data_IF_588277876134
#
_entry.id   IF_588277876134
#
_cell.length_a   1.000
_cell.length_b   1.000
_cell.length_c   1.000
_cell.angle_alpha   90.00
_cell.angle_beta   90.00
_cell.angle_gamma   90.00
#
_symmetry.space_group_name_H-M   'P 1'
#
loop_
_entity.id
_entity.type
_entity.pdbx_description
1 polymer ?
#
# COMPACT_ATOMS: atom_id res chain seq x y z
N UNK A 1 41.49 35.04 -46.62
CA UNK A 1 41.94 35.33 -45.40
C UNK A 1 40.72 36.61 -45.36
N UNK A 2 39.68 35.86 -44.45
CA UNK A 2 38.31 36.75 -44.33
C UNK A 2 38.04 35.95 -42.78
N UNK A 3 37.62 36.75 -41.69
CA UNK A 3 37.80 36.43 -40.27
C UNK A 3 36.17 37.10 -40.22
N UNK A 4 35.56 36.18 -39.56
CA UNK A 4 34.40 36.32 -39.01
C UNK A 4 34.26 36.70 -38.09
N UNK A 5 33.82 38.31 -37.49
CA UNK A 5 34.46 38.03 -35.69
C UNK A 5 33.36 37.19 -35.10
N UNK A 6 33.74 36.79 -33.83
CA UNK A 6 33.19 36.29 -32.80
C UNK A 6 32.48 36.79 -31.65
N UNK A 7 31.38 37.46 -31.87
CA UNK A 7 31.12 38.45 -30.66
C UNK A 7 29.38 38.44 -31.08
N UNK A 8 29.05 37.39 -31.30
CA UNK A 8 27.50 37.11 -30.62
C UNK A 8 26.99 35.99 -30.37
N UNK A 9 27.27 34.87 -30.00
CA UNK A 9 27.24 33.56 -29.55
C UNK A 9 28.25 33.44 -27.97
N UNK A 10 27.42 34.41 -26.79
CA UNK A 10 27.78 34.59 -25.54
C UNK A 10 26.55 34.49 -24.83
N UNK A 11 25.17 34.64 -25.44
CA UNK A 11 24.21 34.95 -24.54
C UNK A 11 22.88 34.58 -25.09
N UNK A 12 22.95 33.10 -25.10
CA UNK A 12 22.00 32.25 -25.43
C UNK A 12 22.24 30.73 -24.70
N UNK A 13 23.60 30.46 -23.82
CA UNK A 13 24.06 29.23 -23.84
C UNK A 13 23.95 29.13 -21.83
N UNK A 14 22.91 30.27 -21.36
CA UNK A 14 22.79 30.39 -20.25
C UNK A 14 21.46 30.28 -19.90
N UNK A 15 20.40 29.63 -20.38
CA UNK A 15 19.56 29.67 -20.24
C UNK A 15 18.61 28.09 -20.66
N UNK A 16 19.67 27.22 -20.65
CA UNK A 16 19.32 25.82 -20.65
C UNK A 16 19.67 24.34 -20.25
N UNK A 17 20.00 25.26 -18.70
CA UNK A 17 20.85 23.91 -18.05
C UNK A 17 19.73 23.80 -16.98
N UNK A 18 18.11 23.75 -17.65
CA UNK A 18 17.26 22.63 -16.76
C UNK A 18 17.83 21.63 -16.22
N UNK A 19 18.69 21.42 -14.79
CA UNK A 19 19.26 20.23 -14.61
C UNK A 19 17.70 19.35 -14.25
N UNK A 20 17.09 18.96 -15.19
CA UNK A 20 16.32 17.62 -15.12
C UNK A 20 17.03 16.90 -13.79
N UNK A 21 16.72 17.30 -12.42
CA UNK A 21 16.77 16.13 -11.34
C UNK A 21 15.58 15.49 -11.56
N UNK A 22 16.05 14.11 -12.21
CA UNK A 22 15.20 13.26 -12.20
C UNK A 22 15.17 12.76 -10.72
N UNK A 23 14.14 13.10 -10.00
CA UNK A 23 13.61 12.82 -8.85
C UNK A 23 13.04 11.63 -9.11
N UNK A 24 13.96 10.96 -8.66
CA UNK A 24 13.84 9.23 -8.97
C UNK A 24 12.46 8.87 -7.64
N UNK A 25 11.55 8.89 -8.56
CA UNK A 25 10.57 8.17 -7.26
C UNK A 25 10.90 7.00 -6.26
N UNK A 26 10.55 6.94 -5.06
CA UNK A 26 11.06 5.98 -4.15
C UNK A 26 10.31 4.57 -4.94
N UNK A 27 11.40 3.61 -5.34
CA UNK A 27 10.25 2.29 -5.63
C UNK A 27 9.51 2.30 -4.67
N UNK A 28 8.10 1.69 -4.53
CA UNK A 28 7.05 1.63 -4.65
C UNK A 28 6.95 0.27 -3.47
N UNK A 29 7.00 0.18 -2.19
CA UNK A 29 6.81 -1.14 -1.19
C UNK A 29 5.25 -1.41 -1.39
N UNK A 30 5.36 -2.55 -1.93
CA UNK A 30 4.49 -3.60 -2.32
C UNK A 30 4.39 -4.72 -1.13
N UNK A 31 3.59 -4.51 -0.42
CA UNK A 31 3.15 -6.13 0.64
C UNK A 31 1.94 -6.98 0.24
N UNK A 32 2.15 -7.99 -0.82
CA UNK A 32 1.13 -8.83 -1.19
C UNK A 32 1.63 -10.45 -0.94
N UNK A 33 0.90 -11.38 -1.46
CA UNK A 33 0.66 -12.86 -1.32
C UNK A 33 2.37 -13.80 -1.33
N UNK A 34 3.19 -12.81 -1.54
CA UNK A 34 4.79 -12.66 -1.83
C UNK A 34 5.53 -12.56 -0.72
N UNK A 35 5.33 -11.95 0.06
CA UNK A 35 5.35 -11.23 1.08
C UNK A 35 4.92 -12.05 2.43
N UNK A 36 4.44 -13.48 2.36
CA UNK A 36 3.94 -13.90 3.76
C UNK A 36 4.88 -15.23 4.11
N UNK A 37 5.63 -15.30 3.60
CA UNK A 37 6.74 -16.07 4.31
C UNK A 37 7.82 -15.03 5.50
N UNK A 38 7.41 -14.99 6.89
CA UNK A 38 7.43 -14.91 8.33
C UNK A 38 9.03 -15.06 7.97
N UNK A 39 9.17 -16.68 7.66
CA UNK A 39 10.88 -17.11 7.74
C UNK A 39 11.91 -16.31 7.51
N UNK A 40 11.64 -15.10 6.06
CA UNK A 40 13.15 -14.54 5.71
C UNK A 40 13.10 -13.36 6.34
N UNK A 41 12.05 -12.72 7.40
CA UNK A 41 12.68 -11.42 7.95
C UNK A 41 13.73 -11.80 8.82
N UNK A 42 15.06 -10.89 9.04
CA UNK A 42 15.92 -11.65 9.98
C UNK A 42 15.23 -10.99 11.19
N UNK A 43 15.76 -11.29 12.41
CA UNK A 43 15.46 -10.78 13.58
C UNK A 43 15.57 -9.58 13.97
N UNK A 44 17.31 -9.11 13.46
CA UNK A 44 17.19 -7.48 13.45
C UNK A 44 16.82 -6.90 12.99
N UNK A 45 16.11 -7.16 11.64
CA UNK A 45 14.73 -6.15 10.92
C UNK A 45 13.33 -5.87 11.96
N UNK A 46 13.07 -7.16 12.65
CA UNK A 46 11.95 -7.08 13.30
C UNK A 46 12.65 -6.16 14.58
N UNK A 47 13.46 -6.51 15.01
CA UNK A 47 14.11 -5.42 16.35
C UNK A 47 14.19 -3.84 15.93
N UNK A 48 14.57 -3.92 14.79
CA UNK A 48 14.52 -2.37 14.06
C UNK A 48 13.15 -1.58 14.05
N UNK A 49 12.28 -2.60 13.47
CA UNK A 49 11.02 -2.17 13.44
C UNK A 49 10.20 -1.65 14.48
N UNK A 50 10.65 -2.82 15.49
CA UNK A 50 10.25 -2.01 17.11
C UNK A 50 10.80 -0.84 17.52
N UNK A 51 12.23 -0.67 17.19
CA UNK A 51 12.81 0.43 17.55
C UNK A 51 12.13 1.60 16.82
N UNK A 52 12.14 1.60 16.38
CA UNK A 52 11.79 3.29 14.93
C UNK A 52 10.49 3.16 14.61
N UNK A 53 9.08 2.43 14.45
CA UNK A 53 8.23 2.23 14.10
C UNK A 53 7.55 2.84 15.58
N UNK A 54 6.56 3.72 15.13
CA UNK A 54 5.44 4.28 16.27
C UNK A 54 4.12 4.51 14.65
N UNK A 55 3.15 3.18 15.26
CA UNK A 55 2.13 3.22 13.77
C UNK A 55 0.44 3.36 14.84
N UNK A 56 -0.08 4.09 13.86
CA UNK A 56 -1.77 4.11 13.76
C UNK A 56 -2.65 3.05 13.03
N UNK A 57 -2.91 2.46 13.54
CA UNK A 57 -3.97 1.46 12.56
C UNK A 57 -5.55 1.77 13.02
N UNK A 58 -6.73 2.56 11.92
CA UNK A 58 -7.64 2.59 11.76
C UNK A 58 -8.24 1.51 11.02
N UNK A 59 -9.60 0.76 11.31
CA UNK A 59 -9.98 -0.24 10.94
C UNK A 59 -11.41 -0.35 11.69
N UNK A 60 -12.42 -1.38 10.75
CA UNK A 60 -13.39 -1.65 11.23
C UNK A 60 -13.58 -3.26 11.19
N UNK A 61 -14.38 -4.04 10.79
CA UNK A 61 -14.35 -5.84 10.78
C UNK A 61 -12.94 -6.86 10.08
N UNK A 62 -13.38 -6.16 8.94
CA UNK A 62 -12.05 -7.29 8.17
C UNK A 62 -10.68 -6.61 8.29
N UNK A 63 -10.28 -5.47 8.64
CA UNK A 63 -9.12 -4.71 9.32
C UNK A 63 -8.66 -5.74 10.76
N UNK A 64 -9.71 -5.80 11.50
CA UNK A 64 -9.60 -6.62 12.49
C UNK A 64 -8.52 -8.37 12.32
N UNK A 65 -8.56 -8.57 11.22
CA UNK A 65 -7.87 -9.82 10.70
C UNK A 65 -6.29 -9.53 10.68
N UNK A 66 -5.85 -8.14 11.00
CA UNK A 66 -4.40 -8.38 11.05
C UNK A 66 -3.92 -8.25 12.21
N UNK A 67 -4.13 -7.14 12.96
CA UNK A 67 -4.18 -7.11 14.81
C UNK A 67 -4.14 -8.77 15.11
N UNK A 68 -5.82 -8.91 15.12
CA UNK A 68 -6.12 -10.66 15.71
C UNK A 68 -4.82 -11.64 15.25
N UNK A 69 -4.67 -12.00 14.00
CA UNK A 69 -3.69 -12.65 13.18
C UNK A 69 -2.52 -12.50 14.27
N UNK A 70 -1.83 -11.45 14.03
CA UNK A 70 -0.23 -10.50 14.93
C UNK A 70 -0.42 -11.41 16.30
N UNK A 71 -1.26 -10.79 17.46
CA UNK A 71 -2.05 -11.44 18.39
C UNK A 71 -1.49 -13.29 18.42
N UNK A 72 -2.13 -13.89 17.57
CA UNK A 72 -2.13 -15.44 17.73
C UNK A 72 -0.36 -15.76 16.96
N UNK A 73 0.52 -15.25 16.52
CA UNK A 73 1.78 -15.00 16.07
C UNK A 73 2.61 -15.32 16.78
N UNK A 74 2.31 -14.73 18.09
CA UNK A 74 3.34 -14.32 19.33
C UNK A 74 3.09 -15.89 20.16
N UNK A 75 2.44 -16.64 20.01
CA UNK A 75 2.23 -17.88 20.49
C UNK A 75 2.65 -18.81 19.71
N UNK A 76 2.23 -18.62 18.44
CA UNK A 76 2.86 -19.38 17.51
C UNK A 76 4.50 -19.62 16.98
N UNK A 77 5.01 -18.47 16.93
CA UNK A 77 6.28 -18.48 17.54
C UNK A 77 7.00 -18.63 18.64
N UNK A 78 6.45 -18.25 19.79
CA UNK A 78 7.48 -18.97 21.01
C UNK A 78 6.81 -20.53 21.07
N UNK A 79 6.19 -20.90 20.61
CA UNK A 79 5.92 -22.56 20.44
C UNK A 79 6.97 -23.07 19.29
N UNK A 80 7.55 -22.59 18.19
CA UNK A 80 8.58 -22.91 17.32
C UNK A 80 7.85 -23.10 15.97
N UNK A 81 6.81 -22.46 15.93
CA UNK A 81 6.15 -22.74 14.58
C UNK A 81 6.77 -22.22 13.37
N UNK A 82 6.45 -22.77 12.02
CA UNK A 82 7.35 -22.76 11.16
C UNK A 82 8.54 -22.83 11.28
N UNK A 83 9.03 -23.63 12.59
CA UNK A 83 10.02 -23.69 12.41
C UNK A 83 11.10 -22.47 13.14
N UNK A 84 10.44 -21.47 13.43
CA UNK A 84 11.05 -20.15 13.89
C UNK A 84 12.29 -20.63 15.42
N UNK A 85 13.53 -20.01 15.27
CA UNK A 85 13.59 -20.20 16.15
C UNK A 85 14.59 -18.64 16.91
N UNK A 86 13.52 -18.24 16.87
CA UNK A 86 13.83 -16.49 17.44
C UNK A 86 13.23 -16.14 19.65
N UNK A 87 13.83 -15.19 20.04
CA UNK A 87 13.53 -14.66 20.99
C UNK A 87 12.27 -14.92 21.64
N UNK A 88 11.94 -15.46 22.70
CA UNK A 88 10.28 -15.21 22.99
C UNK A 88 9.71 -13.78 22.67
N UNK A 89 8.40 -13.75 22.68
CA UNK A 89 7.68 -12.80 22.34
C UNK A 89 8.65 -11.54 21.36
N UNK A 90 9.26 -11.73 20.00
CA UNK A 90 9.95 -10.96 19.28
C UNK A 90 8.97 -10.13 18.25
N UNK A 91 7.58 -11.21 18.01
CA UNK A 91 6.62 -10.50 17.50
C UNK A 91 5.78 -10.17 18.09
N UNK A 92 5.92 -9.41 19.79
CA UNK A 92 4.68 -9.04 20.20
C UNK A 92 4.65 -7.19 20.10
N UNK A 93 3.06 -6.80 20.02
CA UNK A 93 2.67 -5.51 19.68
C UNK A 93 2.34 -5.00 20.61
N UNK A 94 2.03 -3.83 20.94
CA UNK A 94 1.00 -3.20 22.03
C UNK A 94 1.30 -1.35 21.93
N UNK A 95 0.37 -0.58 21.97
CA UNK A 95 -0.11 0.94 22.35
C UNK A 95 1.10 0.78 23.14
N UNK A 96 2.05 2.17 22.79
CA UNK A 96 3.21 2.43 23.63
C UNK A 96 4.88 1.70 23.40
N UNK A 97 4.67 0.63 22.55
CA UNK A 97 6.04 -0.08 22.66
C UNK A 97 6.27 -1.07 23.87
N UNK A 98 5.70 -1.10 24.70
CA UNK A 98 6.10 -1.00 25.85
C UNK A 98 6.84 -2.73 26.31
N UNK A 99 7.52 -2.60 27.02
CA UNK A 99 8.23 -4.23 27.09
C UNK A 99 9.18 -4.13 25.77
N UNK A 100 9.52 -3.41 25.24
CA UNK A 100 10.13 -3.70 23.89
C UNK A 100 9.16 -4.48 22.87
N UNK A 101 7.82 -4.04 22.75
CA UNK A 101 6.80 -4.38 21.92
C UNK A 101 7.25 -3.47 20.74
N UNK A 102 6.52 -4.02 19.53
CA UNK A 102 6.10 -3.19 18.51
C UNK A 102 5.47 -1.99 18.71
N UNK A 103 5.53 -0.91 18.99
CA UNK A 103 4.62 0.45 18.55
C UNK A 103 3.24 0.39 17.91
N UNK A 104 2.31 -0.01 18.31
CA UNK A 104 1.06 -0.11 17.23
C UNK A 104 0.06 0.30 18.01
N UNK A 105 -0.67 0.93 18.22
CA UNK A 105 -2.06 2.03 18.22
C UNK A 105 -3.32 1.43 17.45
N UNK A 106 -4.09 0.50 18.08
CA UNK A 106 -5.20 -0.12 17.30
C UNK A 106 -6.34 0.83 17.74
N UNK A 107 -6.74 1.12 16.32
CA UNK A 107 -8.24 2.31 16.29
C UNK A 107 -9.16 2.11 17.15
N UNK A 108 -10.29 2.47 17.55
CA UNK A 108 -11.37 2.23 18.12
C UNK A 108 -12.55 1.54 17.75
N UNK A 109 -12.29 1.44 16.25
CA UNK A 109 -13.52 0.20 15.20
C UNK A 109 -14.57 1.21 15.25
N UNK A 110 -15.41 0.78 16.20
CA UNK A 110 -17.04 0.95 16.24
C UNK A 110 -17.60 1.95 17.36
N UNK A 111 -16.04 2.53 18.38
CA UNK A 111 -16.50 3.10 19.57
C UNK A 111 -16.11 4.91 19.00
N UNK A 112 -15.70 5.85 20.17
CA UNK A 112 -15.32 7.06 19.57
C UNK A 112 -14.32 7.35 20.52
N UNK A 113 -13.06 6.89 20.32
CA UNK A 113 -11.69 7.11 20.56
C UNK A 113 -11.13 7.17 19.09
N UNK A 114 -9.57 7.45 19.10
CA UNK A 114 -8.73 7.72 17.78
C UNK A 114 -8.66 6.84 16.95
N UNK A 115 -8.88 7.15 15.80
CA UNK A 115 -9.13 5.86 14.00
C UNK A 115 -9.93 5.55 14.20
N UNK A 116 -10.91 5.79 14.60
CA UNK A 116 -12.24 5.38 14.55
C UNK A 116 -12.84 5.14 13.01
N UNK A 117 -14.04 3.97 12.99
CA UNK A 117 -14.26 3.24 11.60
C UNK A 117 -13.30 2.94 10.77
N UNK A 118 -13.54 3.27 9.38
CA UNK A 118 -12.61 2.51 8.55
C UNK A 118 -12.36 3.47 7.16
N UNK A 119 -10.65 3.43 6.16
CA UNK A 119 -10.99 4.68 4.94
C UNK A 119 -12.11 4.71 4.52
N UNK A 120 -13.45 3.86 4.69
CA UNK A 120 -14.88 3.19 3.78
C UNK A 120 -15.23 4.84 4.41
N UNK A 121 -15.40 5.51 5.30
CA UNK A 121 -15.63 6.74 5.80
C UNK A 121 -15.58 7.62 5.29
N UNK A 122 -15.58 8.40 4.49
CA UNK A 122 -15.18 9.87 4.41
C UNK A 122 -15.97 10.90 4.68
N UNK A 123 -15.87 12.04 4.61
CA UNK A 123 -14.48 12.38 4.76
C UNK A 123 -13.99 12.01 6.68
N UNK A 124 -14.86 11.72 7.13
CA UNK A 124 -14.38 11.43 8.98
C UNK A 124 -13.05 10.59 8.81
N UNK A 125 -12.65 9.65 8.48
CA UNK A 125 -11.37 9.07 8.47
C UNK A 125 -10.06 10.03 8.06
N UNK A 126 -10.70 11.20 7.15
CA UNK A 126 -9.26 11.96 6.75
C UNK A 126 -9.21 12.82 7.87
N UNK A 127 -10.32 13.49 8.57
CA UNK A 127 -10.54 14.44 9.51
C UNK A 127 -9.78 13.69 11.16
N UNK A 128 -10.23 12.74 11.17
CA UNK A 128 -10.14 11.61 12.16
C UNK A 128 -7.92 11.48 12.60
N UNK A 129 -7.50 11.18 11.44
CA UNK A 129 -6.26 11.19 10.96
C UNK A 129 -5.49 12.61 11.15
N UNK A 130 -6.14 13.62 10.61
CA UNK A 130 -5.39 15.16 11.19
C UNK A 130 -5.81 15.49 12.91
N UNK A 131 -6.67 14.93 13.34
CA UNK A 131 -7.05 15.40 14.76
C UNK A 131 -5.52 14.55 15.76
N UNK A 132 -5.64 13.09 15.12
CA UNK A 132 -4.47 12.80 15.78
C UNK A 132 -3.59 12.87 15.26
N UNK A 133 -3.26 12.98 14.48
CA UNK A 133 -1.65 13.46 14.36
C UNK A 133 -1.34 14.96 14.94
N UNK A 134 -2.05 15.80 14.81
CA UNK A 134 -2.06 17.56 15.15
C UNK A 134 -2.40 17.11 16.85
N UNK A 135 -2.56 16.21 17.77
CA UNK A 135 -2.27 15.94 19.00
C UNK A 135 -0.90 15.52 19.78
N UNK A 136 -0.06 16.87 20.11
CA UNK A 136 1.11 16.56 20.96
C UNK A 136 1.54 15.03 21.42
N UNK A 137 0.22 14.21 21.68
CA UNK A 137 0.65 13.58 23.00
C UNK A 137 0.75 11.77 21.43
N UNK A 138 0.47 11.97 19.87
CA UNK A 138 1.14 11.43 19.04
C UNK A 138 1.96 11.77 17.84
N UNK A 139 2.92 12.80 18.82
CA UNK A 139 3.70 13.83 18.25
C UNK A 139 5.20 12.66 17.33
N UNK A 140 5.47 11.36 17.99
CA UNK A 140 5.82 10.12 17.86
C UNK A 140 5.83 9.16 16.52
N UNK A 141 4.48 9.33 16.37
CA UNK A 141 3.66 8.58 15.43
C UNK A 141 4.16 8.90 13.77
N UNK A 142 4.74 7.59 13.11
CA UNK A 142 5.70 8.30 11.78
C UNK A 142 4.76 7.12 10.88
N UNK A 143 3.90 6.19 11.03
CA UNK A 143 3.11 5.17 10.31
C UNK A 143 1.67 5.48 10.61
N UNK A 144 0.68 5.96 9.24
CA UNK A 144 -0.46 5.61 9.60
C UNK A 144 -1.31 4.55 8.22
N UNK A 145 -1.87 3.66 8.88
CA UNK A 145 -2.54 2.75 8.12
C UNK A 145 -3.89 2.98 8.66
N UNK A 146 -4.62 2.60 7.39
CA UNK A 146 -6.13 2.12 7.31
C UNK A 146 -6.17 1.24 6.65
N UNK A 147 -7.43 0.44 6.95
CA UNK A 147 -7.75 -0.49 6.50
C UNK A 147 -9.32 -0.25 5.73
N UNK A 148 -9.94 -1.08 4.92
CA UNK A 148 -11.15 -0.55 4.40
C UNK A 148 -12.27 -2.44 5.19
N UNK A 149 -13.58 -2.08 4.93
CA UNK A 149 -14.54 -3.34 5.35
C UNK A 149 -15.06 -3.45 3.23
N UNK A 150 -16.37 -3.70 3.66
CA UNK A 150 -16.71 -3.66 2.06
C UNK A 150 -16.77 -2.43 1.08
N UNK A 151 -16.53 -1.21 1.77
CA UNK A 151 -17.23 -0.27 0.96
C UNK A 151 -16.44 0.22 -0.50
N UNK A 152 -14.81 -0.68 -0.31
CA UNK A 152 -14.30 -0.54 -2.14
C UNK A 152 -15.66 -1.38 -3.43
N UNK A 153 -16.00 -2.50 -3.00
CA UNK A 153 -16.47 -3.37 -3.48
C UNK A 153 -18.33 -2.11 -4.10
N UNK A 154 -18.33 -1.14 -3.49
CA UNK A 154 -19.86 -0.37 -4.42
C UNK A 154 -18.88 0.96 -5.02
N UNK A 155 -17.57 1.08 -4.90
CA UNK A 155 -17.09 2.76 -4.90
C UNK A 155 -16.99 2.84 -6.73
N UNK A 156 -17.36 3.68 -7.42
CA UNK A 156 -16.91 4.21 -8.56
C UNK A 156 -15.25 4.32 -8.65
N UNK A 157 -14.99 4.17 -9.80
CA UNK A 157 -13.09 4.62 -10.40
C UNK A 157 -13.57 5.89 -9.96
N UNK A 158 -14.35 7.14 -9.93
CA UNK A 158 -14.22 8.76 -9.23
C UNK A 158 -13.96 8.55 -7.95
N UNK A 159 -15.22 7.99 -7.46
CA UNK A 159 -15.27 7.56 -5.95
C UNK A 159 -13.92 7.53 -5.38
N UNK A 160 -13.50 6.38 -5.87
CA UNK A 160 -11.96 6.12 -5.51
C UNK A 160 -11.35 6.99 -5.28
N UNK A 161 -10.74 7.79 -6.54
CA UNK A 161 -10.05 9.36 -6.96
C UNK A 161 -10.10 10.26 -5.12
N UNK A 162 -11.60 10.35 -5.60
CA UNK A 162 -12.11 11.65 -4.57
C UNK A 162 -12.17 11.47 -3.08
N UNK A 163 -12.35 10.17 -2.74
CA UNK A 163 -12.51 10.10 -1.33
C UNK A 163 -11.36 8.82 -0.90
N UNK A 164 -10.71 8.59 -1.54
CA UNK A 164 -9.55 7.62 -1.19
C UNK A 164 -7.92 8.38 -1.42
N UNK A 165 -7.55 7.98 -2.83
CA UNK A 165 -6.28 8.07 -3.57
C UNK A 165 -5.92 9.72 -2.92
N UNK A 166 -6.89 10.83 -3.83
CA UNK A 166 -6.50 11.97 -3.51
C UNK A 166 -6.05 12.29 -1.47
N UNK A 167 -7.38 12.00 -1.18
CA UNK A 167 -7.03 12.12 0.30
C UNK A 167 -5.73 11.68 0.75
N UNK A 168 -5.34 10.58 0.48
CA UNK A 168 -4.25 9.61 1.23
C UNK A 168 -2.89 10.90 0.54
N UNK A 169 -3.37 11.09 -0.73
CA UNK A 169 -1.84 12.02 -1.19
C UNK A 169 -2.18 13.28 -0.48
N UNK A 170 -3.12 14.09 -0.46
CA UNK A 170 -3.18 15.14 0.43
C UNK A 170 -2.50 14.71 2.13
N UNK A 171 -2.94 14.13 2.56
CA UNK A 171 -2.25 13.64 4.00
C UNK A 171 -0.63 13.69 3.96
N UNK A 172 0.32 12.79 2.72
CA UNK A 172 1.42 12.70 2.75
C UNK A 172 2.14 14.05 2.65
N UNK A 173 1.38 15.18 1.86
CA UNK A 173 1.91 16.64 1.77
C UNK A 173 2.02 17.19 2.85
N UNK A 174 0.86 17.29 3.88
CA UNK A 174 0.41 18.04 5.28
C UNK A 174 1.45 17.14 6.29
N UNK A 175 1.86 15.92 5.72
CA UNK A 175 2.36 15.06 7.06
C UNK A 175 3.84 14.62 6.63
N UNK A 176 4.77 15.25 6.25
CA UNK A 176 6.10 14.81 5.47
C UNK A 176 6.52 13.61 5.80
N UNK A 177 6.35 13.54 7.01
CA UNK A 177 7.71 12.57 8.01
C UNK A 177 6.47 11.66 8.50
N UNK A 178 5.41 11.34 8.35
CA UNK A 178 4.64 9.86 8.39
C UNK A 178 4.34 9.42 7.44
N UNK A 179 4.63 8.18 7.54
CA UNK A 179 4.74 7.37 6.07
C UNK A 179 3.11 6.62 6.19
N UNK A 180 2.29 7.03 5.02
CA UNK A 180 1.16 6.44 4.52
C UNK A 180 1.24 4.88 3.63
N UNK A 181 0.49 4.53 4.54
CA UNK A 181 0.64 2.81 4.01
C UNK A 181 -0.90 2.33 3.36
N UNK A 182 -1.18 3.09 2.07
CA UNK A 182 -2.37 2.15 1.51
C UNK A 182 -2.72 1.02 1.67
N UNK A 183 -3.93 0.23 1.34
CA UNK A 183 -4.65 -0.79 1.59
C UNK A 183 -5.61 -1.02 0.49
N UNK A 184 -5.57 -2.26 -0.48
CA UNK A 184 -6.89 -3.06 -1.28
C UNK A 184 -7.85 -3.56 -0.07
N UNK A 185 -9.15 -3.41 -1.12
CA UNK A 185 -10.41 -4.09 -0.16
C UNK A 185 -10.41 -5.37 0.10
N UNK A 186 -11.31 -6.14 0.48
CA UNK A 186 -11.17 -7.57 0.74
C UNK A 186 -11.50 -8.25 -0.66
N UNK A 187 -11.91 -9.83 -0.94
CA UNK A 187 -12.36 -10.34 -1.98
C UNK A 187 -13.75 -10.66 -1.32
N UNK A 188 -14.68 -10.26 -2.32
CA UNK A 188 -16.13 -10.29 -2.62
C UNK A 188 -16.85 -11.32 -3.46
N UNK A 189 -15.79 -11.97 -3.92
CA UNK A 189 -16.38 -13.04 -5.08
C UNK A 189 -16.67 -12.94 -6.32
N UNK A 190 -16.91 -11.49 -6.79
CA UNK A 190 -17.42 -11.11 -7.99
C UNK A 190 -16.52 -11.27 -9.00
N UNK A 191 -15.09 -11.68 -8.84
CA UNK A 191 -14.44 -12.33 -10.09
C UNK A 191 -13.20 -10.92 -10.54
N UNK A 192 -12.56 -11.57 -11.78
CA UNK A 192 -11.55 -10.43 -11.92
C UNK A 192 -11.88 -9.50 -12.20
N UNK A 193 -13.75 -9.55 -13.43
CA UNK A 193 -14.26 -8.24 -14.06
C UNK A 193 -15.22 -7.67 -13.07
N UNK A 194 -14.91 -8.11 -11.90
CA UNK A 194 -15.84 -7.42 -11.15
C UNK A 194 -15.59 -5.84 -10.56
N UNK A 195 -16.15 -5.22 -9.89
CA UNK A 195 -15.93 -3.67 -9.99
C UNK A 195 -14.84 -3.61 -8.77
N UNK A 196 -15.16 -4.52 -7.81
CA UNK A 196 -14.15 -4.97 -6.57
C UNK A 196 -12.86 -4.76 -7.02
N UNK A 197 -12.23 -6.19 -7.93
CA UNK A 197 -11.18 -6.46 -8.42
C UNK A 197 -10.64 -4.77 -9.31
N UNK A 198 -11.67 -4.57 -10.19
CA UNK A 198 -11.23 -3.28 -10.93
C UNK A 198 -10.76 -2.05 -10.30
N UNK A 199 -11.26 -2.04 -9.02
CA UNK A 199 -10.69 -0.82 -7.87
C UNK A 199 -9.98 -1.03 -6.89
N UNK A 200 -9.33 -2.55 -6.96
CA UNK A 200 -8.37 -2.91 -6.03
C UNK A 200 -7.00 -2.88 -7.46
N UNK A 201 -7.17 -2.80 -8.41
CA UNK A 201 -6.53 -2.53 -9.22
C UNK A 201 -5.87 -0.80 -9.56
N UNK A 202 -6.85 -0.70 -9.47
CA UNK A 202 -6.80 1.16 -9.57
C UNK A 202 -5.54 1.65 -8.63
N UNK A 203 -5.88 0.82 -7.08
CA UNK A 203 -5.24 0.97 -5.70
C UNK A 203 -3.85 0.75 -6.18
N UNK A 204 -3.62 -0.04 -6.80
CA UNK A 204 -2.41 -0.88 -7.09
C UNK A 204 -1.43 -0.52 -8.31
N UNK A 205 -1.96 -0.27 -9.03
CA UNK A 205 -1.70 1.19 -10.62
C UNK A 205 -1.10 2.74 -9.81
N UNK A 206 -1.77 2.92 -8.78
CA UNK A 206 -1.85 4.31 -8.00
C UNK A 206 -0.34 4.41 -7.08
N UNK A 207 -0.47 3.16 -6.72
CA UNK A 207 0.50 2.93 -5.48
C UNK A 207 1.99 2.82 -6.64
N UNK A 208 1.99 1.77 -7.67
CA UNK A 208 3.54 1.57 -8.22
C UNK A 208 3.71 2.85 -9.00
N UNK A 209 3.10 3.44 -9.80
CA UNK A 209 3.25 4.73 -10.08
C UNK A 209 3.88 5.56 -9.47
N UNK A 210 3.14 5.80 -8.31
CA UNK A 210 3.41 6.76 -7.62
C UNK A 210 4.87 6.47 -6.36
N UNK A 211 5.10 5.62 -6.74
CA UNK A 211 6.07 5.23 -5.33
C UNK A 211 5.68 4.79 -4.09
N UNK A 212 4.09 4.43 -4.26
CA UNK A 212 4.05 4.28 -2.37
C UNK A 212 3.71 3.08 -1.80
N UNK A 213 3.93 3.02 0.00
CA UNK A 213 3.67 2.23 0.37
C UNK A 213 2.23 1.38 0.31
N UNK A 214 2.25 0.56 -0.23
CA UNK A 214 0.77 -0.71 -0.55
C UNK A 214 1.07 -2.10 1.09
N UNK A 215 -0.12 -2.15 1.38
CA UNK A 215 -0.28 -3.61 1.91
C UNK A 215 -1.86 -3.89 1.15
N UNK A 216 -1.20 -4.76 0.10
CA UNK A 216 -2.39 -5.76 -0.90
C UNK A 216 -3.16 -6.50 -0.52
N UNK A 217 -3.86 -6.59 0.88
CA UNK A 217 -5.23 -6.94 1.51
C UNK A 217 -5.76 -8.27 0.62
N UNK A 218 -6.08 -7.46 -0.37
CA UNK A 218 -7.12 -8.66 -1.52
C UNK A 218 -6.31 -9.51 -2.12
N UNK A 219 -4.98 -8.96 -2.54
CA UNK A 219 -4.28 -10.26 -3.02
C UNK A 219 -3.88 -11.09 -2.56
N UNK A 220 -3.23 -11.46 -0.76
CA UNK A 220 -3.47 -12.33 -0.03
C UNK A 220 -4.50 -12.70 -0.13
N UNK A 221 -5.51 -12.41 -0.06
CA UNK A 221 -7.25 -13.41 -0.20
C UNK A 221 -6.99 -14.34 -1.27
N UNK A 222 -6.81 -14.12 -2.96
CA UNK A 222 -6.47 -14.83 -3.51
C UNK A 222 -5.60 -15.89 -3.75
N UNK A 223 -4.54 -15.80 -2.95
CA UNK A 223 -3.19 -16.62 -3.03
C UNK A 223 -3.52 -17.75 -1.86
N UNK A 224 -3.47 -19.25 -1.94
CA UNK A 224 -2.98 -20.03 -0.93
C UNK A 224 -1.46 -19.66 -0.60
N UNK A 225 -1.20 -20.23 0.58
CA UNK A 225 0.19 -20.54 0.95
C UNK A 225 1.30 -21.22 0.05
N UNK A 226 0.39 -22.10 -1.05
CA UNK A 226 1.57 -22.92 -1.85
C UNK A 226 1.63 -21.91 -3.25
N UNK A 227 0.94 -20.80 -2.91
CA UNK A 227 0.84 -20.06 -4.16
C UNK A 227 -0.12 -20.57 -5.40
N UNK A 228 -1.14 -20.97 -5.12
CA UNK A 228 -2.36 -21.49 -5.88
C UNK A 228 -3.28 -20.15 -5.86
N UNK A 229 -3.66 -19.70 -7.12
CA UNK A 229 -4.18 -18.70 -7.40
C UNK A 229 -5.83 -18.97 -7.51
N UNK A 230 -7.09 -18.12 -6.71
CA UNK A 230 -8.35 -18.53 -6.71
C UNK A 230 -8.92 -17.08 -7.17
N UNK A 231 -8.29 -15.78 -7.38
CA UNK A 231 -9.02 -14.51 -8.13
C UNK A 231 -9.97 -14.76 -9.17
N UNK A 232 -9.49 -16.03 -10.27
CA UNK A 232 -10.58 -16.34 -11.20
C UNK A 232 -11.75 -17.12 -11.08
N UNK A 233 -11.66 -17.61 -9.87
CA UNK A 233 -12.84 -18.77 -9.09
C UNK A 233 -13.58 -17.98 -8.64
N UNK A 234 -14.06 -16.84 -8.71
CA UNK A 234 -14.77 -15.93 -7.38
C UNK A 234 -14.73 -16.23 -6.41
N UNK A 235 -13.59 -16.51 -5.82
CA UNK A 235 -12.90 -16.33 -4.73
C UNK A 235 -13.72 -15.44 -3.98
N UNK A 236 -14.08 -15.64 -2.41
CA UNK A 236 -14.83 -14.46 -1.52
C UNK A 236 -13.36 -14.40 -0.19
N UNK A 237 -13.90 -13.41 0.99
CA UNK A 237 -13.34 -13.22 1.66
C UNK A 237 -13.38 -14.18 3.10
N UNK A 238 -14.07 -15.25 2.93
CA UNK A 238 -14.62 -16.74 3.33
C UNK A 238 -13.60 -17.66 3.33
N UNK A 239 -12.87 -17.04 2.24
CA UNK A 239 -12.02 -18.32 1.34
C UNK A 239 -12.97 -19.47 0.82
N UNK A 240 -14.42 -19.12 0.53
CA UNK A 240 -15.23 -19.93 -0.37
C UNK A 240 -14.20 -19.74 -2.01
N UNK A 241 -14.43 -20.68 -2.93
CA UNK A 241 -14.21 -20.51 -4.38
C UNK A 241 -15.35 -21.46 -5.12
N UNK A 242 -15.23 -21.30 -6.47
CA UNK A 242 -16.16 -22.14 -7.29
C UNK A 242 -14.87 -23.41 -7.77
N UNK A 243 -15.28 -24.36 -7.98
CA UNK A 243 -13.76 -25.46 -7.71
C UNK A 243 -13.82 -26.07 -9.48
N UNK A 244 -14.82 -25.84 -10.06
CA UNK A 244 -15.67 -26.28 -11.25
C UNK A 244 -15.89 -25.39 -12.15
N UNK A 245 -16.14 -24.01 -11.96
CA UNK A 245 -16.49 -23.32 -12.65
C UNK A 245 -18.04 -22.76 -13.24
N UNK A 246 -18.65 -23.69 -12.40
CA UNK A 246 -20.14 -23.16 -12.21
C UNK A 246 -20.92 -22.25 -11.95
N UNK A 247 -20.74 -21.36 -11.42
CA UNK A 247 -20.86 -20.57 -10.99
C UNK A 247 -21.40 -20.52 -9.47
N UNK A 248 -20.98 -21.20 -8.70
CA UNK A 248 -20.96 -21.49 -7.49
C UNK A 248 -20.25 -21.81 -6.37
N UNK A 249 -19.86 -20.93 -5.36
CA UNK A 249 -18.33 -21.17 -4.95
C UNK A 249 -19.24 -23.13 -4.13
N UNK A 250 -18.53 -23.80 -4.01
CA UNK A 250 -18.21 -25.22 -3.64
C UNK A 250 -17.17 -25.16 -3.03
N UNK A 251 -16.24 -24.75 -2.82
CA UNK A 251 -14.70 -25.10 -2.17
C UNK A 251 -14.58 -24.21 -1.43
N UNK A 252 -13.54 -24.26 -0.12
CA UNK A 252 -12.69 -23.54 0.51
C UNK A 252 -11.15 -23.82 0.83
N UNK A 253 -10.06 -22.89 0.13
CA UNK A 253 -9.06 -23.07 -0.19
C UNK A 253 -8.50 -23.23 0.86
N UNK A 254 -8.62 -22.96 2.20
CA UNK A 254 -8.13 -22.05 3.59
C UNK A 254 -8.40 -23.33 4.16
N UNK A 255 -9.58 -23.90 4.20
CA UNK A 255 -9.98 -25.00 4.96
C UNK A 255 -9.43 -26.45 4.27
N UNK A 256 -8.83 -26.19 2.95
CA UNK A 256 -8.74 -27.36 2.24
C UNK A 256 -6.72 -27.50 2.69
N UNK A 257 -6.42 -26.28 2.75
CA UNK A 257 -4.48 -26.30 3.06
C UNK A 257 -4.65 -26.81 4.41
N UNK A 258 -5.77 -26.48 5.71
CA UNK A 258 -5.40 -26.88 7.15
C UNK A 258 -5.79 -27.99 7.23
N UNK A 259 -6.32 -28.87 6.27
CA UNK A 259 -6.78 -30.29 6.21
C UNK A 259 -5.54 -30.69 6.17
N UNK A 260 -4.79 -30.54 5.18
CA UNK A 260 -3.44 -31.10 4.82
C UNK A 260 -2.01 -30.78 5.57
N UNK A 261 -2.58 -29.95 6.14
CA UNK A 261 -0.96 -29.24 7.25
C UNK A 261 -1.20 -29.17 8.68
N UNK A 262 -0.52 -29.53 9.46
CA UNK A 262 -0.42 -29.45 10.47
C UNK A 262 -0.52 -28.23 11.71
N UNK A 263 -1.29 -28.09 12.53
CA UNK A 263 -1.89 -26.82 13.11
C UNK A 263 -0.70 -26.37 14.79
N UNK A 264 -0.53 -25.53 14.96
CA UNK A 264 0.87 -25.27 15.62
C UNK A 264 2.32 -25.64 14.98
N UNK A 265 2.16 -26.19 13.93
CA UNK A 265 3.42 -26.41 12.96
C UNK A 265 3.30 -25.40 11.85
N UNK A 266 2.53 -25.48 11.13
CA UNK A 266 2.20 -24.93 9.74
C UNK A 266 1.40 -23.68 9.78
N UNK A 267 0.37 -23.58 10.61
CA UNK A 267 -0.41 -22.70 10.67
C UNK A 267 -1.07 -22.53 12.22
N UNK A 268 -1.59 -21.34 13.02
CA UNK A 268 -2.38 -21.48 14.01
C UNK A 268 -3.73 -21.01 13.99
N UNK A 269 -4.96 -21.56 15.09
CA UNK A 269 -5.98 -21.09 15.22
C UNK A 269 -6.37 -19.46 15.61
N UNK A 270 -6.68 -18.52 14.97
CA UNK A 270 -6.92 -17.62 16.06
C UNK A 270 -8.54 -16.68 15.26
N UNK A 271 -8.99 -15.97 15.58
CA UNK A 271 -10.07 -15.59 15.14
C UNK A 271 -9.75 -14.82 13.82
N UNK A 272 -10.98 -14.68 12.99
CA UNK A 272 -10.65 -14.10 11.55
C UNK A 272 -12.07 -13.25 10.96
N UNK A 273 -12.59 -12.13 11.50
CA UNK A 273 -13.58 -11.57 10.87
C UNK A 273 -13.96 -11.94 9.06
N UNK A 274 -15.25 -12.36 9.03
CA UNK A 274 -15.98 -13.08 7.87
C UNK A 274 -14.62 -13.98 7.19
N UNK A 275 -13.92 -14.54 8.17
CA UNK A 275 -12.78 -15.22 7.26
C UNK A 275 -12.44 -16.44 7.90
N UNK A 276 -10.93 -17.21 7.45
CA UNK A 276 -10.87 -18.50 8.15
C UNK A 276 -8.90 -17.89 8.67
N UNK A 277 -8.94 -18.48 9.87
CA UNK A 277 -7.70 -18.31 10.88
C UNK A 277 -6.45 -18.26 9.71
N UNK A 278 -6.11 -19.26 9.00
CA UNK A 278 -4.79 -19.50 7.39
C UNK A 278 -5.29 -18.39 7.10
N UNK A 279 -6.04 -17.44 6.69
CA UNK A 279 -5.96 -15.87 5.60
C UNK A 279 -5.56 -15.30 6.83
N UNK A 280 -5.83 -14.78 8.39
CA UNK A 280 -5.12 -14.21 9.44
C UNK A 280 -4.00 -14.03 9.63
N UNK A 281 -3.66 -15.70 9.12
CA UNK A 281 -2.05 -15.85 9.84
C UNK A 281 -1.09 -15.12 8.50
N UNK A 282 -1.54 -15.29 7.66
CA UNK A 282 -0.77 -14.43 6.11
C UNK A 282 -0.95 -13.08 6.26
N UNK A 283 -1.83 -12.68 6.82
CA UNK A 283 -1.93 -11.04 6.93
C UNK A 283 -0.87 -10.78 7.83
N UNK A 284 -1.11 -11.06 9.07
CA UNK A 284 0.36 -10.80 9.70
C UNK A 284 1.26 -11.16 9.80
N UNK A 285 1.86 -12.35 8.77
CA UNK A 285 3.13 -12.57 7.96
C UNK A 285 3.24 -11.08 7.46
N UNK A 286 2.40 -11.02 6.42
CA UNK A 286 2.42 -9.89 5.54
C UNK A 286 2.48 -8.52 6.29
N UNK A 287 2.16 -8.43 7.17
CA UNK A 287 2.20 -6.78 8.06
C UNK A 287 3.68 -6.96 8.92
N UNK A 288 4.44 -7.92 9.48
CA UNK A 288 5.55 -8.33 9.87
C UNK A 288 6.53 -7.86 8.69
N UNK A 289 6.26 -8.28 7.63
CA UNK A 289 6.96 -8.06 6.05
C UNK A 289 6.77 -6.37 5.99
N UNK A 290 5.76 -5.95 5.95
CA UNK A 290 5.39 -4.37 5.77
C UNK A 290 6.68 -3.46 7.09
N UNK A 291 6.28 -3.70 8.49
CA UNK A 291 6.75 -3.36 9.58
C UNK A 291 8.57 -3.12 9.26
N UNK A 292 8.99 -4.72 8.79
CA UNK A 292 10.52 -4.35 8.80
C UNK A 292 10.95 -3.80 7.67
N UNK A 293 10.14 -3.82 6.85
CA UNK A 293 10.47 -2.98 5.21
C UNK A 293 10.44 -1.73 5.52
N UNK A 294 9.75 -1.18 6.23
CA UNK A 294 9.91 -0.04 6.71
C UNK A 294 11.07 0.80 8.14
N UNK A 295 11.03 -0.37 8.69
CA UNK A 295 12.41 -0.06 9.72
C UNK A 295 13.63 -0.32 8.57
N UNK A 296 13.57 -0.13 7.32
CA UNK A 296 14.84 -0.05 7.24
C UNK A 296 15.49 -1.69 6.58
N UNK A 297 14.58 -2.89 6.64
CA UNK A 297 15.03 -3.76 5.79
C UNK A 297 14.36 -3.83 4.13
N UNK A 298 15.59 -3.95 3.36
CA UNK A 298 15.68 -3.80 2.13
C UNK A 298 14.51 -5.07 1.53
N UNK A 299 14.45 -6.34 2.02
CA UNK A 299 14.02 -7.72 1.54
C UNK A 299 14.62 -8.33 0.89
N UNK A 300 14.56 -9.31 0.32
CA UNK A 300 15.09 -10.17 -0.40
C UNK A 300 15.11 -9.78 -1.72
N UNK A 301 16.06 -9.56 -2.61
CA UNK A 301 16.11 -8.45 -3.95
C UNK A 301 14.84 -8.95 -4.78
N UNK A 302 13.98 -8.52 -5.40
CA UNK A 302 13.17 -9.49 -6.21
C UNK A 302 13.80 -9.42 -7.49
N UNK A 303 14.28 -10.03 -7.93
CA UNK A 303 14.79 -10.05 -9.42
C UNK A 303 13.74 -9.64 -10.42
N UNK A 304 13.38 -8.11 -10.29
CA UNK A 304 12.24 -7.96 -11.21
C UNK A 304 13.18 -7.74 -12.23
N UNK A 305 13.20 -8.48 -13.65
CA UNK A 305 13.44 -8.06 -14.54
C UNK A 305 12.17 -7.88 -15.44
N UNK A 306 11.84 -6.62 -15.53
CA UNK A 306 10.92 -6.23 -16.67
C UNK A 306 11.34 -5.30 -17.50
N UNK A 307 11.81 -5.83 -18.60
CA UNK A 307 12.29 -4.99 -19.91
C UNK A 307 11.74 -4.19 -19.83
N UNK A 308 12.45 -3.09 -20.07
CA UNK A 308 11.90 -1.34 -20.42
C UNK A 308 11.38 -1.30 -21.13
N UNK A 309 9.83 -0.73 -21.39
CA UNK A 309 9.12 -0.90 -21.76
C UNK A 309 9.61 0.76 -23.11
N UNK A 310 10.09 0.46 -24.04
CA UNK A 310 10.73 1.80 -24.82
C UNK A 310 9.52 2.98 -24.73
N UNK A 311 9.81 4.12 -23.29
CA UNK A 311 9.72 5.41 -23.73
C UNK A 311 9.73 6.07 -24.74
N UNK A 312 9.52 5.78 -26.39
CA UNK A 312 9.15 6.60 -27.14
C UNK A 312 8.25 6.67 -28.01
N UNK A 313 6.95 7.19 -27.34
CA UNK A 313 6.17 7.68 -28.07
C UNK A 313 5.37 8.14 -27.32
N UNK A 314 5.35 9.90 -26.25
CA UNK A 314 4.92 11.07 -25.86
C UNK A 314 5.08 11.96 -25.96
N UNK A 315 4.85 12.51 -27.55
CA UNK A 315 5.22 13.91 -27.52
C UNK A 315 3.76 14.90 -27.19
N UNK A 316 4.60 15.77 -26.19
CA UNK A 316 3.36 16.70 -25.36
C UNK A 316 3.14 17.54 -26.34
N UNK A 317 2.08 18.05 -27.23
CA UNK A 317 1.64 18.52 -27.87
C UNK A 317 1.27 19.86 -27.19
N UNK A 318 1.88 20.89 -26.93
CA UNK A 318 1.60 22.08 -26.04
C UNK A 318 0.82 23.26 -26.41
N UNK A 319 -0.59 22.96 -26.85
CA UNK A 319 -1.06 24.05 -27.06
C UNK A 319 -0.37 25.61 -27.10
N UNK A 320 0.45 26.22 -27.67
CA UNK A 320 0.39 27.62 -27.89
C UNK A 320 -0.80 28.67 -28.51
N UNK A 321 -1.69 29.33 -27.47
CA UNK A 321 -2.34 29.77 -28.06
C UNK A 321 -1.29 31.09 -27.35
N UNK A 322 -1.10 31.84 -28.66
CA UNK A 322 -0.61 33.27 -28.31
C UNK A 322 -1.71 34.35 -29.43
N UNK A 323 -2.13 35.19 -28.69
CA UNK A 323 -2.98 35.99 -29.55
C UNK A 323 -2.59 36.87 -30.27
N UNK A 324 -3.59 36.30 -31.77
CA UNK A 324 -2.99 37.48 -32.98
C UNK A 324 -3.82 38.96 -32.34
N UNK A 325 -3.12 39.52 -32.16
CA UNK A 325 -2.85 41.11 -32.04
C UNK A 325 -2.68 41.78 -33.59
N UNK A 326 -3.00 41.58 -34.10
CA UNK A 326 -3.47 42.82 -35.32
C UNK A 326 -2.67 44.62 -35.32
N UNK A 327 -1.14 44.57 -35.32
CA UNK A 327 -0.69 45.80 -35.84
C UNK A 327 -0.56 46.37 -36.35
N UNK A 328 -1.15 47.25 -37.43
CA UNK A 328 -1.18 47.91 -39.15
C UNK A 328 -0.16 49.22 -38.39
N UNK A 329 1.10 48.99 -38.95
CA UNK A 329 2.37 50.41 -39.11
C UNK A 329 1.51 50.76 -40.59
N UNK A 330 1.16 51.78 -40.69
CA UNK A 330 1.09 52.37 -42.02
C UNK A 330 1.99 53.31 -42.51
N UNK A 331 3.21 52.61 -43.42
CA UNK A 331 3.91 53.70 -44.16
C UNK A 331 3.37 54.81 -44.39
N UNK A 332 4.25 55.74 -43.52
CA UNK A 332 4.25 57.57 -44.35
C UNK A 332 5.49 57.37 -45.01
N UNK A 333 5.18 57.88 -46.51
CA UNK A 333 6.07 58.26 -47.77
C UNK A 333 6.07 59.60 -46.60
N UNK A 334 7.40 60.92 -47.32
CA UNK A 334 7.35 61.38 -48.19
C UNK A 334 8.50 62.84 -47.50
N UNK A 335 9.46 63.20 -48.56
CA UNK A 335 10.36 64.23 -48.85
C UNK A 335 11.79 63.55 -48.48
N UNK A 336 13.34 64.04 -49.19
CA UNK A 336 13.07 64.56 -50.50
C UNK A 336 13.41 63.39 -51.65
#
# INVERSE_FOLDING_TARGET
MTRYNSFTIALIIALLFLVSTSTHAADAIIIDHATTDITQIPQAAIENAKANLHIAYGHTSHGSQLTTGMNGLVGFANGGGLGLSLPTDIFKWNNGGSGGALDLEEGDGYGSGWMDHDCGYYPNWVEETREYLDDPTHSDVNVIIWSWCGQVSGRTEQDMIDTYLAPMTQLELDYPNVTFVYMTGHADGSGETGNLHLRNQQIRDYCTTNGKVLFDFYDIECYDPDGNYYGDKLVNDNCDYDSDGNGSRDANWATQWQNTHTQNVDWYNCGSAHSKPLNANRKAYAAWWLWARLGGWEGPSSTSSVPALNASLFIPVMLVLIGAGCFVLKKRAVSR
#
